data_IF_865376800900
#
_entry.id   IF_865376800900
#
_cell.length_a   1.000
_cell.length_b   1.000
_cell.length_c   1.000
_cell.angle_alpha   90.00
_cell.angle_beta   90.00
_cell.angle_gamma   90.00
#
_symmetry.space_group_name_H-M   'P 1'
#
loop_
_entity.id
_entity.type
_entity.pdbx_description
1 polymer ?
#
# COMPACT_ATOMS: atom_id res chain seq x y z
N UNK A 1 -49.22 13.27 -13.03
CA UNK A 1 -50.18 13.88 -13.77
C UNK A 1 -51.34 14.75 -13.60
N UNK A 2 -50.97 16.03 -13.07
CA UNK A 2 -52.29 16.88 -12.52
C UNK A 2 -51.39 18.37 -13.08
N UNK A 3 -50.18 18.98 -13.81
CA UNK A 3 -49.89 20.01 -13.93
C UNK A 3 -50.73 20.57 -15.25
N UNK A 4 -51.46 19.88 -16.29
CA UNK A 4 -51.81 20.41 -17.37
C UNK A 4 -52.94 21.35 -17.06
N UNK A 5 -53.93 20.93 -15.77
CA UNK A 5 -54.76 21.70 -15.43
C UNK A 5 -54.72 22.95 -14.48
N UNK A 6 -53.63 23.44 -14.71
CA UNK A 6 -53.56 24.45 -13.42
C UNK A 6 -52.73 25.61 -14.86
N UNK A 7 -52.13 24.83 -15.65
CA UNK A 7 -51.49 26.04 -16.74
C UNK A 7 -52.75 26.32 -17.15
N UNK A 8 -53.94 25.35 -17.35
CA UNK A 8 -55.07 25.65 -18.58
C UNK A 8 -56.25 26.99 -17.55
N UNK A 9 -55.90 27.16 -16.68
CA UNK A 9 -56.51 28.08 -15.59
C UNK A 9 -56.05 29.52 -16.09
N UNK A 10 -54.54 29.27 -16.13
CA UNK A 10 -53.95 30.89 -16.00
C UNK A 10 -54.30 31.19 -17.03
N UNK A 11 -54.10 30.47 -18.61
CA UNK A 11 -54.26 30.23 -19.97
C UNK A 11 -55.62 30.86 -20.44
N UNK A 12 -56.53 30.31 -19.13
CA UNK A 12 -57.97 30.77 -19.44
C UNK A 12 -58.09 32.02 -19.19
N UNK A 13 -57.81 32.85 -17.54
CA UNK A 13 -58.17 33.98 -17.34
C UNK A 13 -57.32 35.00 -18.75
N UNK A 14 -56.11 34.67 -19.34
CA UNK A 14 -55.40 35.72 -20.13
C UNK A 14 -55.91 35.67 -21.78
N UNK A 15 -57.10 34.65 -22.25
CA UNK A 15 -57.37 34.13 -22.81
C UNK A 15 -59.07 35.00 -23.02
N UNK A 16 -59.46 34.72 -21.68
CA UNK A 16 -60.95 35.95 -21.75
C UNK A 16 -60.64 37.39 -21.88
N UNK A 17 -59.46 37.96 -21.51
CA UNK A 17 -59.40 39.53 -21.94
C UNK A 17 -58.63 39.51 -23.03
N UNK A 18 -58.68 38.80 -24.16
CA UNK A 18 -57.93 38.83 -25.85
C UNK A 18 -58.61 38.28 -26.53
N UNK A 19 -60.23 37.68 -26.41
CA UNK A 19 -60.87 37.09 -27.45
C UNK A 19 -62.32 37.62 -27.24
N UNK A 20 -62.31 38.76 -28.44
CA UNK A 20 -63.48 39.22 -28.99
C UNK A 20 -64.18 40.00 -28.37
N UNK A 21 -64.36 41.42 -29.15
CA UNK A 21 -65.53 42.16 -28.90
C UNK A 21 -66.95 42.02 -28.99
N UNK A 22 -67.25 40.75 -29.38
CA UNK A 22 -68.43 39.75 -29.80
C UNK A 22 -69.55 39.62 -28.97
N UNK A 23 -69.09 39.75 -27.50
CA UNK A 23 -70.40 39.63 -26.19
C UNK A 23 -70.71 40.74 -25.80
N UNK A 24 -70.31 41.93 -26.54
CA UNK A 24 -70.59 43.18 -26.26
C UNK A 24 -72.05 43.72 -27.03
N UNK A 25 -72.73 42.80 -27.46
CA UNK A 25 -73.71 43.36 -28.89
C UNK A 25 -75.17 42.84 -27.84
N UNK A 26 -75.31 43.27 -27.30
CA UNK A 26 -76.78 44.22 -26.93
C UNK A 26 -76.84 45.75 -26.34
N UNK A 27 -77.80 46.12 -27.51
CA UNK A 27 -77.29 47.50 -27.14
C UNK A 27 -77.34 48.58 -26.03
N UNK A 28 -76.24 49.75 -26.26
CA UNK A 28 -76.58 50.82 -25.33
C UNK A 28 -75.38 51.79 -24.72
N UNK A 29 -74.94 52.14 -25.84
CA UNK A 29 -74.51 53.95 -25.85
C UNK A 29 -73.18 53.97 -24.93
N UNK A 30 -72.65 54.71 -25.52
CA UNK A 30 -71.55 55.64 -24.72
C UNK A 30 -71.64 56.38 -23.40
N UNK A 31 -71.50 55.86 -22.47
CA UNK A 31 -71.56 56.24 -21.08
C UNK A 31 -69.97 55.93 -19.88
N UNK A 32 -69.83 56.82 -19.58
CA UNK A 32 -68.43 56.70 -18.18
C UNK A 32 -69.19 55.73 -17.37
N UNK A 33 -68.74 55.23 -16.88
CA UNK A 33 -68.51 54.52 -15.43
C UNK A 33 -69.81 54.77 -14.62
N UNK A 34 -70.80 56.12 -14.75
CA UNK A 34 -71.63 56.41 -14.26
C UNK A 34 -72.69 56.98 -14.64
N UNK A 35 -72.97 56.80 -15.76
CA UNK A 35 -73.53 57.14 -17.43
C UNK A 35 -74.99 56.22 -17.29
N UNK A 36 -74.89 54.85 -17.09
CA UNK A 36 -75.44 54.16 -17.79
C UNK A 36 -76.56 53.91 -15.60
N UNK A 37 -77.95 53.93 -16.19
CA UNK A 37 -78.94 53.78 -15.12
C UNK A 37 -78.26 52.55 -13.71
N UNK A 38 -78.50 53.23 -12.25
CA UNK A 38 -77.69 52.92 -11.21
C UNK A 38 -77.95 51.16 -11.06
N UNK A 39 -79.11 50.83 -11.24
CA UNK A 39 -78.61 49.10 -11.53
C UNK A 39 -77.96 48.61 -12.62
N UNK A 40 -77.15 48.86 -13.45
CA UNK A 40 -76.00 48.17 -14.36
C UNK A 40 -74.92 48.59 -13.20
N UNK A 41 -74.69 49.50 -12.64
CA UNK A 41 -73.55 50.35 -11.87
C UNK A 41 -73.68 48.47 -10.32
N UNK A 42 -74.84 48.52 -9.58
CA UNK A 42 -74.50 47.90 -8.77
C UNK A 42 -74.18 46.30 -8.95
N UNK A 43 -74.83 45.95 -10.35
CA UNK A 43 -74.75 44.99 -11.09
C UNK A 43 -73.60 44.47 -11.19
N UNK A 44 -72.60 45.31 -12.24
CA UNK A 44 -71.36 45.11 -12.12
C UNK A 44 -70.37 45.26 -10.75
N UNK A 45 -70.13 45.82 -9.60
CA UNK A 45 -70.05 45.73 -8.61
C UNK A 45 -70.15 44.71 -7.98
N UNK A 46 -71.61 43.81 -7.78
CA UNK A 46 -72.12 42.54 -6.91
C UNK A 46 -71.11 41.69 -8.31
N UNK A 47 -70.67 41.40 -9.20
CA UNK A 47 -69.89 41.08 -10.10
C UNK A 47 -68.18 40.49 -9.71
N UNK A 48 -67.74 42.15 -9.08
CA UNK A 48 -66.22 42.46 -9.13
C UNK A 48 -66.17 41.92 -7.93
N UNK A 49 -67.11 42.22 -6.57
CA UNK A 49 -67.12 41.72 -5.36
C UNK A 49 -67.47 40.16 -5.20
N UNK A 50 -67.96 39.37 -6.07
CA UNK A 50 -68.25 37.62 -6.15
C UNK A 50 -66.74 37.44 -6.84
N UNK A 51 -65.62 37.39 -7.74
CA UNK A 51 -65.04 37.96 -8.22
C UNK A 51 -63.71 37.89 -7.47
N UNK A 52 -63.46 39.17 -6.90
CA UNK A 52 -62.66 39.70 -5.92
C UNK A 52 -62.63 38.40 -4.86
N UNK A 53 -63.95 37.79 -4.49
CA UNK A 53 -64.05 36.67 -3.04
C UNK A 53 -63.68 35.24 -3.42
N UNK A 54 -64.03 34.85 -4.94
CA UNK A 54 -63.54 33.96 -5.48
C UNK A 54 -61.74 34.17 -5.57
N UNK A 55 -61.07 34.99 -6.21
CA UNK A 55 -59.85 35.30 -6.33
C UNK A 55 -58.94 35.41 -5.14
N UNK A 56 -59.70 36.10 -3.50
CA UNK A 56 -59.18 35.88 -2.68
C UNK A 56 -59.33 34.53 -2.02
N UNK A 57 -60.03 33.73 -1.88
CA UNK A 57 -60.16 32.22 -1.53
C UNK A 57 -59.53 31.46 -2.35
N UNK A 58 -59.37 31.24 -4.13
CA UNK A 58 -58.73 30.37 -4.39
C UNK A 58 -57.27 30.58 -4.32
N UNK A 59 -56.73 32.37 -4.93
CA UNK A 59 -55.61 32.46 -5.76
C UNK A 59 -54.31 32.83 -4.44
N UNK A 60 -54.70 32.98 -3.46
CA UNK A 60 -54.02 33.91 -2.53
C UNK A 60 -53.36 32.25 -1.49
N UNK A 61 -54.16 31.59 -1.29
CA UNK A 61 -53.17 30.18 -0.86
C UNK A 61 -51.81 29.35 -1.53
N UNK A 62 -52.00 29.41 -3.07
CA UNK A 62 -51.53 29.05 -4.05
C UNK A 62 -50.04 29.90 -4.01
N UNK A 63 -49.95 31.18 -4.64
CA UNK A 63 -48.97 32.36 -3.94
C UNK A 63 -48.33 31.93 -2.74
N UNK A 64 -49.09 32.03 -1.86
CA UNK A 64 -48.13 31.75 -0.16
C UNK A 64 -47.44 31.04 -0.43
N UNK A 65 -47.87 29.90 -0.57
CA UNK A 65 -47.39 28.22 -0.68
C UNK A 65 -46.22 28.02 -1.39
N UNK A 66 -46.25 29.26 -3.22
CA UNK A 66 -44.91 28.68 -4.04
C UNK A 66 -44.11 29.55 -3.19
N UNK A 67 -44.23 30.45 -2.54
CA UNK A 67 -42.93 31.27 -1.92
C UNK A 67 -42.69 31.03 -0.71
N UNK A 68 -43.06 30.27 0.21
CA UNK A 68 -42.94 29.81 1.08
C UNK A 68 -41.62 28.44 1.05
N UNK A 69 -42.53 27.70 -0.16
CA UNK A 69 -41.55 26.46 -0.67
C UNK A 69 -40.15 27.12 -1.50
N UNK A 70 -40.73 28.48 -1.94
CA UNK A 70 -38.91 28.85 -2.51
C UNK A 70 -38.10 29.27 -1.41
N UNK A 71 -38.66 29.83 -0.62
CA UNK A 71 -37.72 30.50 0.83
C UNK A 71 -37.30 28.86 1.46
N UNK A 72 -38.28 28.23 1.35
CA UNK A 72 -37.64 26.60 2.05
C UNK A 72 -36.65 26.18 1.32
N UNK A 73 -36.71 26.06 -0.14
CA UNK A 73 -35.61 25.32 -0.81
C UNK A 73 -34.81 25.87 -0.88
N UNK A 74 -33.94 27.53 -0.83
CA UNK A 74 -33.09 28.57 -0.72
C UNK A 74 -32.47 27.96 0.76
N UNK A 75 -33.23 28.10 1.53
CA UNK A 75 -32.78 28.05 3.18
C UNK A 75 -32.27 26.42 3.24
N UNK A 76 -32.84 25.55 2.82
CA UNK A 76 -32.44 23.77 2.53
C UNK A 76 -31.35 23.82 1.95
N UNK A 77 -31.02 24.31 0.36
CA UNK A 77 -30.33 24.44 -0.01
C UNK A 77 -28.59 25.62 0.02
N UNK A 78 -28.73 26.05 1.03
CA UNK A 78 -27.40 26.89 1.47
C UNK A 78 -27.19 26.14 2.82
N UNK A 79 -28.07 25.66 3.99
CA UNK A 79 -28.15 24.84 4.88
C UNK A 79 -26.94 23.67 4.76
N UNK A 80 -27.63 23.00 2.88
CA UNK A 80 -26.46 21.57 2.82
C UNK A 80 -25.37 22.25 2.12
N UNK A 81 -25.36 23.07 1.54
CA UNK A 81 -24.42 23.74 0.94
C UNK A 81 -23.32 24.10 2.05
N UNK A 82 -23.56 24.38 3.06
CA UNK A 82 -22.70 24.63 4.62
C UNK A 82 -22.51 23.33 5.41
N UNK A 83 -23.45 22.29 5.19
CA UNK A 83 -23.25 20.91 6.17
C UNK A 83 -22.26 20.60 4.59
N UNK A 84 -22.02 20.10 3.57
CA UNK A 84 -21.41 19.51 2.05
C UNK A 84 -19.41 19.87 2.71
N UNK A 85 -19.93 21.32 2.71
CA UNK A 85 -18.59 22.48 3.20
C UNK A 85 -17.57 22.01 4.08
N UNK A 86 -18.53 21.62 5.50
CA UNK A 86 -17.66 21.57 6.49
C UNK A 86 -17.58 19.96 6.60
N UNK A 87 -18.07 19.35 6.21
CA UNK A 87 -18.02 17.53 5.97
C UNK A 87 -16.84 17.68 4.87
N UNK A 88 -16.75 18.36 3.80
CA UNK A 88 -15.37 18.61 2.85
C UNK A 88 -13.90 19.00 3.50
N UNK A 89 -14.35 19.67 4.40
CA UNK A 89 -13.19 20.82 5.49
C UNK A 89 -12.47 19.34 5.77
N UNK A 90 -13.71 18.81 6.88
CA UNK A 90 -13.46 17.53 7.68
C UNK A 90 -12.82 16.41 7.55
N UNK A 91 -13.27 16.32 6.34
CA UNK A 91 -12.63 14.67 5.45
C UNK A 91 -10.83 15.15 5.17
N UNK A 92 -11.26 16.63 4.58
CA UNK A 92 -9.62 16.81 3.89
C UNK A 92 -8.36 16.95 5.15
N UNK A 93 -9.31 17.15 6.38
CA UNK A 93 -8.15 17.42 7.14
C UNK A 93 -8.09 16.08 7.89
N UNK A 94 -9.30 15.13 7.63
CA UNK A 94 -8.98 13.70 7.89
C UNK A 94 -7.93 13.33 6.95
N UNK A 95 -7.66 13.17 5.83
CA UNK A 95 -6.76 12.85 5.06
C UNK A 95 -5.60 13.67 4.94
N UNK A 96 -5.26 14.74 5.28
CA UNK A 96 -4.19 15.41 5.95
C UNK A 96 -3.25 14.55 6.66
N UNK A 97 -3.74 14.37 7.79
CA UNK A 97 -3.64 13.36 9.22
C UNK A 97 -3.20 11.80 8.28
N UNK A 98 -4.13 11.39 7.67
CA UNK A 98 -3.69 10.18 7.51
C UNK A 98 -3.03 10.16 6.71
N UNK A 99 -1.98 10.93 5.93
CA UNK A 99 -0.71 11.10 4.77
C UNK A 99 0.03 11.35 5.98
N UNK A 100 0.10 12.25 7.12
CA UNK A 100 0.94 12.44 7.51
C UNK A 100 1.54 11.98 8.44
N UNK A 101 0.63 10.66 9.14
CA UNK A 101 0.75 9.52 9.77
C UNK A 101 1.26 8.29 8.87
N UNK A 102 1.34 8.28 7.42
CA UNK A 102 1.26 7.47 6.19
C UNK A 102 2.78 8.07 6.21
N UNK A 103 3.50 9.28 6.33
CA UNK A 103 4.83 9.35 5.59
C UNK A 103 5.88 8.89 7.73
N UNK A 104 5.15 9.40 8.54
CA UNK A 104 6.11 8.81 9.37
C UNK A 104 6.30 7.60 9.91
N UNK A 105 4.96 6.86 9.17
CA UNK A 105 5.10 4.92 9.83
C UNK A 105 6.31 4.67 8.67
N UNK A 106 6.24 5.63 7.02
CA UNK A 106 6.81 4.83 6.04
C UNK A 106 8.77 5.29 6.04
N UNK A 107 8.83 6.83 6.96
CA UNK A 107 10.08 7.13 8.12
C UNK A 107 10.71 5.96 8.50
N UNK A 108 9.68 5.53 9.94
CA UNK A 108 10.24 4.91 10.66
C UNK A 108 10.62 3.27 10.13
N UNK A 109 9.95 2.80 9.48
CA UNK A 109 10.11 1.30 8.33
C UNK A 109 11.41 1.58 8.13
N UNK A 110 11.80 2.76 7.15
CA UNK A 110 13.29 2.94 6.57
C UNK A 110 14.39 3.00 7.79
N UNK A 111 13.81 3.68 8.39
CA UNK A 111 15.19 3.68 9.71
C UNK A 111 15.19 2.71 10.49
N UNK A 112 14.32 1.75 11.20
CA UNK A 112 14.19 0.32 11.50
C UNK A 112 14.72 -0.88 10.69
N UNK A 113 14.49 -0.43 9.19
CA UNK A 113 15.14 -1.45 8.07
C UNK A 113 16.58 -1.15 8.19
N UNK A 114 17.03 -0.19 7.93
CA UNK A 114 18.32 1.15 8.40
C UNK A 114 18.83 0.02 9.43
N UNK A 115 18.38 0.08 10.76
CA UNK A 115 19.06 -0.50 12.27
C UNK A 115 19.04 -1.83 11.90
N UNK A 116 18.34 -2.56 11.46
CA UNK A 116 18.13 -4.39 11.35
C UNK A 116 19.52 -4.39 10.35
N UNK A 117 19.19 -4.00 8.86
CA UNK A 117 20.67 -3.91 8.19
C UNK A 117 22.20 -3.83 8.71
N UNK A 118 22.08 -3.15 9.64
CA UNK A 118 23.31 -2.74 10.41
C UNK A 118 23.94 -3.55 11.31
N UNK A 119 23.16 -4.21 11.70
CA UNK A 119 23.12 -5.35 13.01
C UNK A 119 23.08 -6.70 12.13
N UNK A 120 22.72 -6.31 11.19
CA UNK A 120 22.25 -7.63 10.53
C UNK A 120 23.92 -7.81 9.47
N UNK A 121 24.69 -6.73 9.35
CA UNK A 121 26.13 -7.05 8.81
C UNK A 121 26.97 -6.97 9.59
N UNK A 122 27.01 -6.81 10.95
CA UNK A 122 27.32 -6.66 12.01
C UNK A 122 27.56 -8.09 12.30
N UNK A 123 26.27 -9.09 12.10
CA UNK A 123 26.18 -10.23 12.47
C UNK A 123 26.75 -11.05 11.64
N UNK A 124 27.32 -10.29 10.39
CA UNK A 124 27.43 -11.38 9.28
C UNK A 124 29.13 -11.38 9.27
N UNK A 125 29.63 -10.05 9.42
CA UNK A 125 30.91 -9.92 9.91
C UNK A 125 31.19 -10.61 11.22
N UNK A 126 30.90 -11.07 12.36
CA UNK A 126 31.58 -11.58 12.94
C UNK A 126 31.40 -13.07 12.56
N UNK A 127 30.08 -13.84 12.65
CA UNK A 127 30.15 -14.85 11.56
C UNK A 127 31.33 -15.35 10.84
N UNK A 128 31.45 -14.71 9.57
CA UNK A 128 32.61 -14.86 8.78
C UNK A 128 34.00 -14.40 9.19
N UNK A 129 34.40 -13.88 10.14
CA UNK A 129 35.51 -13.81 11.22
C UNK A 129 35.78 -14.89 11.76
N UNK A 130 34.74 -15.32 12.39
CA UNK A 130 34.81 -16.68 13.41
C UNK A 130 34.99 -18.14 12.56
N UNK A 131 34.01 -18.25 11.19
CA UNK A 131 34.59 -19.24 10.31
C UNK A 131 35.96 -19.47 9.71
N UNK A 132 36.49 -17.85 9.31
CA UNK A 132 37.66 -17.89 9.01
C UNK A 132 39.00 -18.60 9.90
N UNK A 133 38.22 -17.32 10.92
CA UNK A 133 39.65 -18.48 12.10
C UNK A 133 39.40 -19.90 12.13
N UNK A 134 38.18 -20.22 12.22
CA UNK A 134 38.07 -22.21 12.45
C UNK A 134 38.21 -22.42 11.10
N UNK A 135 38.43 -22.16 9.97
CA UNK A 135 39.26 -22.37 8.69
C UNK A 135 40.36 -22.69 8.95
N UNK A 136 41.36 -21.35 9.20
CA UNK A 136 42.93 -21.12 9.36
C UNK A 136 42.90 -22.04 10.57
N UNK A 137 42.48 -22.28 11.64
CA UNK A 137 42.87 -23.24 12.46
C UNK A 137 42.63 -24.58 12.40
N UNK A 138 41.77 -25.26 11.55
CA UNK A 138 41.93 -26.25 10.60
C UNK A 138 42.73 -26.38 9.53
N UNK A 139 43.00 -25.29 8.98
CA UNK A 139 44.48 -25.49 7.91
C UNK A 139 45.67 -25.56 8.64
N UNK A 140 46.11 -24.81 9.66
CA UNK A 140 47.02 -25.20 10.57
C UNK A 140 47.09 -26.52 10.98
N UNK A 141 46.24 -27.01 11.52
CA UNK A 141 46.30 -28.23 11.89
C UNK A 141 46.65 -29.70 11.05
N UNK A 142 46.17 -29.72 9.61
CA UNK A 142 45.99 -30.70 8.54
C UNK A 142 47.40 -30.22 8.14
N UNK A 143 48.23 -28.63 8.08
CA UNK A 143 49.75 -28.76 7.71
C UNK A 143 50.44 -29.28 8.58
N UNK A 144 50.33 -29.20 9.82
CA UNK A 144 51.02 -29.74 10.78
C UNK A 144 50.93 -31.48 10.79
N UNK A 145 50.14 -32.46 10.85
CA UNK A 145 49.30 -33.26 10.17
C UNK A 145 50.35 -34.00 9.40
N UNK A 146 50.24 -32.94 7.75
CA UNK A 146 51.09 -33.92 6.68
C UNK A 146 52.51 -33.23 6.75
N UNK A 147 52.86 -32.53 7.69
CA UNK A 147 54.45 -32.24 7.71
C UNK A 147 55.07 -33.41 8.76
N UNK A 148 54.28 -33.76 9.77
CA UNK A 148 54.51 -35.13 10.32
C UNK A 148 54.78 -36.55 9.76
N UNK A 149 53.79 -36.48 8.51
CA UNK A 149 53.77 -37.63 7.85
C UNK A 149 54.99 -37.64 6.85
N UNK A 150 54.93 -36.44 6.37
CA UNK A 150 56.44 -36.19 5.19
C UNK A 150 57.37 -36.42 5.84
N UNK A 151 57.64 -36.00 7.09
CA UNK A 151 59.05 -36.46 8.07
C UNK A 151 59.13 -37.45 8.28
N UNK A 152 57.84 -38.60 8.74
CA UNK A 152 58.45 -39.73 9.15
C UNK A 152 58.53 -40.52 7.49
N UNK A 153 57.70 -40.40 6.34
CA UNK A 153 58.25 -40.78 4.40
C UNK A 153 59.75 -40.45 4.54
N UNK A 154 60.11 -39.24 4.55
CA UNK A 154 61.86 -39.07 4.63
C UNK A 154 62.50 -39.82 5.36
N UNK A 155 62.34 -40.11 6.74
CA UNK A 155 63.50 -41.24 7.82
C UNK A 155 63.59 -42.66 6.90
N UNK A 156 62.16 -43.27 6.40
CA UNK A 156 61.61 -44.36 5.71
C UNK A 156 62.58 -44.53 4.52
N UNK A 157 62.52 -43.44 3.49
CA UNK A 157 63.44 -43.17 2.72
C UNK A 157 64.92 -43.17 2.89
N UNK A 158 65.51 -42.38 3.69
CA UNK A 158 67.01 -42.61 4.66
C UNK A 158 67.46 -43.32 4.68
N UNK A 159 66.32 -44.39 5.55
CA UNK A 159 66.74 -45.58 5.90
C UNK A 159 66.82 -47.01 4.88
N UNK A 160 65.82 -46.58 4.10
CA UNK A 160 66.06 -47.27 2.71
C UNK A 160 67.52 -47.01 2.02
N UNK A 161 67.63 -46.00 1.80
CA UNK A 161 68.84 -45.38 1.22
C UNK A 161 70.34 -45.59 1.59
N UNK A 162 70.29 -45.76 3.10
CA UNK A 162 71.53 -46.22 3.92
C UNK A 162 71.60 -47.45 3.97
N UNK A 163 70.53 -48.58 3.87
CA UNK A 163 71.05 -49.86 3.57
C UNK A 163 71.75 -50.11 2.22
N UNK A 164 70.73 -49.54 1.09
CA UNK A 164 71.36 -49.73 -0.50
C UNK A 164 72.64 -49.50 -0.25
N UNK A 165 73.05 -48.43 0.09
CA UNK A 165 74.36 -48.15 0.13
C UNK A 165 75.27 -48.80 1.13
N UNK A 166 75.08 -49.36 2.08
CA UNK A 166 75.70 -50.38 2.74
C UNK A 166 75.67 -52.12 1.82
N UNK A 167 74.28 -52.17 1.61
CA UNK A 167 74.59 -53.67 0.81
C UNK A 167 75.76 -53.59 -0.25
N UNK A 168 75.82 -52.51 -1.47
CA UNK A 168 76.83 -52.13 -2.15
C UNK A 168 78.35 -51.65 -1.69
N UNK A 169 78.38 -51.16 -0.49
CA UNK A 169 79.61 -51.21 0.29
C UNK A 169 80.30 -52.92 0.30
N UNK A 170 79.21 -53.42 1.06
CA UNK A 170 79.63 -54.82 1.39
C UNK A 170 79.80 -55.66 0.50
N UNK A 171 78.99 -55.94 -0.58
CA UNK A 171 79.02 -56.27 -1.71
C UNK A 171 80.45 -56.14 -2.57
N UNK A 172 81.14 -54.88 -2.50
CA UNK A 172 82.40 -54.56 -3.08
C UNK A 172 83.71 -54.91 -2.09
N UNK A 173 83.77 -55.28 -0.49
CA UNK A 173 84.81 -54.71 0.03
C UNK A 173 84.83 -56.39 0.65
N UNK A 174 83.60 -57.56 0.35
CA UNK A 174 83.56 -58.77 0.86
C UNK A 174 84.75 -59.61 -0.09
N UNK A 175 85.86 -60.17 0.63
CA UNK A 175 86.57 -61.03 0.12
C UNK A 175 86.57 -62.75 0.51
N UNK A 176 87.06 -63.63 0.19
CA UNK A 176 86.83 -64.74 0.09
C UNK A 176 86.92 -65.48 1.60
N UNK A 177 87.91 -64.89 2.49
CA UNK A 177 88.51 -64.97 4.09
C UNK A 177 87.17 -64.43 4.80
N UNK A 178 86.73 -63.39 4.71
CA UNK A 178 85.19 -62.56 5.23
C UNK A 178 84.08 -64.04 5.52
N UNK A 179 84.07 -63.91 4.30
CA UNK A 179 82.39 -65.06 4.25
C UNK A 179 82.91 -66.14 4.92
N UNK A 180 84.14 -66.87 5.02
CA UNK A 180 84.52 -68.07 6.08
C UNK A 180 84.03 -67.85 7.22
N UNK A 181 84.53 -66.88 8.12
CA UNK A 181 84.60 -66.12 9.00
C UNK A 181 82.93 -65.43 9.53
N UNK A 182 82.39 -64.96 8.70
CA UNK A 182 81.01 -64.70 8.67
C UNK A 182 80.17 -66.18 9.46
N UNK A 183 80.15 -67.56 8.43
CA UNK A 183 80.23 -68.37 8.55
C UNK A 183 80.24 -69.00 9.82
N UNK A 184 81.70 -68.97 10.20
CA UNK A 184 82.16 -69.60 11.43
C UNK A 184 81.21 -69.10 13.01
N UNK A 185 81.36 -67.78 12.91
CA UNK A 185 80.71 -66.77 13.73
C UNK A 185 78.98 -67.13 13.64
N UNK A 186 78.39 -67.28 12.60
CA UNK A 186 76.80 -67.05 12.84
C UNK A 186 76.61 -69.08 13.50
N UNK A 187 77.32 -69.57 13.14
CA UNK A 187 77.04 -71.44 13.74
C UNK A 187 77.57 -71.37 14.93
N UNK A 188 78.70 -69.93 15.63
CA UNK A 188 79.00 -70.08 16.81
C UNK A 188 77.57 -69.27 17.85
N UNK A 189 76.91 -67.86 16.88
CA UNK A 189 76.09 -67.79 17.82
C UNK A 189 74.60 -68.66 17.71
N UNK A 190 74.54 -69.69 16.53
CA UNK A 190 73.21 -70.46 16.74
C UNK A 190 73.63 -71.55 17.58
N UNK A 191 74.84 -72.09 17.66
CA UNK A 191 75.30 -72.46 18.63
C UNK A 191 75.30 -72.42 20.39
N UNK A 192 75.46 -70.81 20.39
CA UNK A 192 75.26 -70.48 21.99
C UNK A 192 73.39 -70.32 21.96
N UNK A 193 73.00 -69.60 21.11
CA UNK A 193 71.20 -70.00 21.04
C UNK A 193 70.85 -71.32 21.49
N UNK A 194 71.35 -72.17 20.79
CA UNK A 194 70.87 -73.67 20.99
C UNK A 194 71.15 -74.07 21.96
N UNK A 195 71.82 -73.81 22.95
CA UNK A 195 72.43 -74.45 24.35
C UNK A 195 71.82 -73.32 25.40
N UNK A 196 70.74 -72.80 25.30
CA UNK A 196 69.52 -71.95 26.16
C UNK A 196 68.55 -72.43 25.98
#
# INVERSE_FOLDING_TARGET
>A
MSETTRRAFLASALTALAASPAFAAGGGESGGLFAGDLGSAIWTLVIFLALVFVLGKYAWGPILTALQQREDFIRDALAKARDDREQAAAELAKYEEMLAKARAEATAIVEEGRRDAEVLRQRIEASAREEAEKHLARARREINVAKETVVKELYELSGRLATDIASRIIGRELRPEDHRRLIESSIQEIEQRGIN
#
